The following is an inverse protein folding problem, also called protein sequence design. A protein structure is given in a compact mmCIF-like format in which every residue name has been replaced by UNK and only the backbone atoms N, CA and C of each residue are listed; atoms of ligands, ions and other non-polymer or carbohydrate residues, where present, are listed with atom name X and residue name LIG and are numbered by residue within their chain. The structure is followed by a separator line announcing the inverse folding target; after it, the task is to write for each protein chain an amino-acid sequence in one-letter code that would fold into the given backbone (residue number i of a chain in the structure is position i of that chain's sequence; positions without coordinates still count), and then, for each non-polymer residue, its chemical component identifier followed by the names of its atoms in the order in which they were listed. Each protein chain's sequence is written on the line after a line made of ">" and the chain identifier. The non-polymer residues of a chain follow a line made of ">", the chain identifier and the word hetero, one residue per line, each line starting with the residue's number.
data_IF_757755317998
#
_entry.id   IF_757755317998
#
_cell.length_a   1.000
_cell.length_b   1.000
_cell.length_c   1.000
_cell.angle_alpha   90.00
_cell.angle_beta   90.00
_cell.angle_gamma   90.00
#
_symmetry.space_group_name_H-M   'P 1'
#
loop_
_entity.id
_entity.type
_entity.pdbx_description
1 polymer ?
#
# COMPACT_ATOMS: atom_id res chain seq x y z
N UNK A 1 2.10 20.00 18.73
CA UNK A 1 2.45 19.27 17.45
C UNK A 1 1.79 17.47 17.65
N UNK A 2 0.65 17.26 17.30
CA UNK A 2 0.09 15.90 17.09
C UNK A 2 0.36 15.24 16.32
N UNK A 3 1.46 14.44 16.80
CA UNK A 3 2.06 13.16 16.02
C UNK A 3 0.85 12.18 15.31
N UNK A 4 1.00 12.33 14.11
CA UNK A 4 0.30 11.53 12.79
C UNK A 4 0.88 10.20 13.42
N UNK A 5 0.04 9.45 14.14
CA UNK A 5 0.57 7.95 14.03
C UNK A 5 0.42 7.25 12.94
N UNK A 6 1.68 7.04 12.39
CA UNK A 6 2.45 6.53 11.58
C UNK A 6 1.55 4.82 11.52
N UNK A 7 1.30 4.87 10.37
CA UNK A 7 0.67 3.48 10.01
C UNK A 7 1.86 1.92 10.64
N UNK A 8 1.31 1.32 11.38
CA UNK A 8 2.25 0.25 11.37
C UNK A 8 2.10 -0.60 10.31
N UNK A 9 3.14 -1.19 10.25
CA UNK A 9 3.63 -2.37 9.08
C UNK A 9 2.23 -2.96 8.52
N UNK A 10 1.87 -3.92 9.94
CA UNK A 10 0.54 -4.56 9.09
C UNK A 10 -1.12 -4.07 8.76
N UNK A 11 -0.93 -2.96 9.05
CA UNK A 11 -2.06 -1.62 8.25
C UNK A 11 -1.21 -1.61 7.13
N UNK A 12 0.00 -1.41 6.81
CA UNK A 12 -0.01 -1.04 5.65
C UNK A 12 0.44 -2.30 4.61
N UNK A 13 0.32 -3.25 4.80
CA UNK A 13 0.81 -4.73 4.13
C UNK A 13 -0.55 -4.94 3.98
N UNK A 14 -1.40 -4.75 4.49
CA UNK A 14 -3.17 -5.23 4.55
C UNK A 14 -3.45 -4.34 3.68
N UNK A 15 -3.53 -2.85 3.72
CA UNK A 15 -4.11 -1.87 2.53
C UNK A 15 -3.17 -2.30 1.22
N UNK A 16 -2.12 -2.60 1.36
CA UNK A 16 -1.67 -2.78 0.18
C UNK A 16 -1.86 -4.42 -0.47
N UNK A 17 -2.18 -4.99 -0.05
CA UNK A 17 -2.71 -6.45 -0.43
C UNK A 17 -4.01 -6.21 -1.63
N UNK A 18 -5.33 -5.34 -0.37
CA UNK A 18 -5.90 -4.69 -1.38
C UNK A 18 -5.95 -4.02 -2.53
N UNK A 19 -5.01 -3.41 -2.38
CA UNK A 19 -4.92 -2.07 -3.87
C UNK A 19 -4.29 -3.36 -4.66
N UNK A 20 -3.37 -3.93 -4.03
CA UNK A 20 -2.66 -4.48 -5.46
C UNK A 20 -3.72 -5.77 -6.16
N UNK A 21 -4.88 -6.38 -5.48
CA UNK A 21 -6.02 -7.01 -5.99
C UNK A 21 -6.48 -6.42 -6.61
N UNK A 22 -7.23 -5.08 -6.13
CA UNK A 22 -8.41 -4.30 -7.20
C UNK A 22 -7.27 -3.66 -7.72
N UNK A 23 -6.00 -3.15 -8.07
CA UNK A 23 -5.38 -3.19 -9.54
C UNK A 23 -5.41 -3.91 -10.41
N UNK A 24 -5.03 -5.38 -9.59
CA UNK A 24 -5.23 -6.70 -10.66
C UNK A 24 -6.00 -6.49 -11.48
N UNK A 25 -7.57 -6.91 -10.72
CA UNK A 25 -8.99 -7.08 -11.13
C UNK A 25 -8.96 -5.33 -12.60
N UNK A 26 -8.21 -4.96 -12.06
CA UNK A 26 -8.58 -3.35 -13.39
C UNK A 26 -7.44 -3.81 -14.30
N UNK A 27 -6.83 -4.24 -14.42
CA UNK A 27 -5.60 -4.36 -15.14
C UNK A 27 -4.81 -3.17 -15.26
N UNK A 28 -4.20 -2.80 -13.78
CA UNK A 28 -3.12 -1.06 -13.79
C UNK A 28 -2.00 -2.03 -13.72
N UNK A 29 -1.94 -3.21 -13.66
CA UNK A 29 -0.74 -3.95 -13.86
C UNK A 29 0.00 -4.81 -14.88
N UNK A 30 -1.35 -4.80 -15.52
CA UNK A 30 -0.93 -5.75 -17.11
C UNK A 30 0.65 -5.44 -17.55
N UNK A 31 1.01 -6.29 -18.16
CA UNK A 31 0.62 -8.37 -17.56
C UNK A 31 1.08 -8.65 -16.77
N UNK A 32 1.52 -8.41 -15.71
CA UNK A 32 1.63 -8.59 -14.15
C UNK A 32 -0.06 -9.26 -13.40
N UNK A 33 0.56 -10.51 -12.95
CA UNK A 33 -0.86 -11.22 -12.99
C UNK A 33 -0.31 -12.08 -11.64
N UNK A 34 1.13 -12.06 -10.74
CA UNK A 34 1.50 -12.56 -9.29
C UNK A 34 0.66 -11.96 -8.36
N UNK A 35 0.43 -12.04 -7.48
CA UNK A 35 0.13 -12.10 -6.54
C UNK A 35 0.63 -11.07 -5.36
N UNK A 36 0.27 -10.21 -4.12
CA UNK A 36 0.95 -9.65 -3.50
C UNK A 36 2.29 -10.39 -2.95
N UNK A 37 2.15 -11.06 -2.46
CA UNK A 37 3.11 -12.05 -1.58
C UNK A 37 4.31 -12.84 -2.47
N UNK A 38 3.90 -12.93 -3.59
CA UNK A 38 4.84 -13.34 -4.86
C UNK A 38 5.40 -11.91 -5.70
N UNK A 39 5.15 -10.63 -5.38
CA UNK A 39 5.47 -9.57 -5.36
C UNK A 39 6.46 -9.20 -4.50
N UNK A 40 6.53 -10.13 -3.19
CA UNK A 40 7.80 -9.80 -2.06
C UNK A 40 9.12 -10.80 -2.44
N UNK A 41 8.08 -12.07 -3.36
CA UNK A 41 9.52 -12.90 -3.78
C UNK A 41 10.37 -12.95 -4.68
N UNK A 42 9.33 -11.95 -5.72
CA UNK A 42 10.32 -12.00 -6.82
C UNK A 42 10.61 -10.79 -7.29
N UNK A 43 10.15 -9.55 -6.54
CA UNK A 43 10.83 -8.02 -6.16
C UNK A 43 10.85 -7.41 -5.32
N UNK A 44 11.68 -7.64 -3.90
CA UNK A 44 11.61 -7.44 -2.87
C UNK A 44 11.63 -5.64 -2.85
N UNK A 45 12.51 -4.78 -3.71
CA UNK A 45 12.81 -3.84 -4.02
C UNK A 45 11.42 -2.95 -4.39
N UNK A 46 10.31 -3.72 -5.49
CA UNK A 46 9.11 -3.02 -6.25
C UNK A 46 7.92 -3.49 -4.93
N UNK A 47 7.89 -4.27 -3.94
CA UNK A 47 7.38 -4.63 -2.82
C UNK A 47 7.80 -3.38 -1.46
N UNK A 48 8.73 -3.06 -1.34
CA UNK A 48 9.41 -2.33 -0.84
C UNK A 48 8.54 -0.83 -1.25
N UNK A 49 8.71 -0.35 -2.14
CA UNK A 49 8.82 0.80 -3.02
C UNK A 49 7.09 0.69 -2.63
N UNK A 50 5.87 0.02 -3.41
CA UNK A 50 4.43 -0.05 -2.94
C UNK A 50 4.07 -0.18 -1.71
N UNK A 51 4.33 -0.44 -0.93
CA UNK A 51 4.51 -0.58 0.56
C UNK A 51 4.16 0.73 0.89
N UNK A 52 5.73 1.89 0.40
CA UNK A 52 5.81 2.93 1.16
C UNK A 52 4.69 4.16 0.17
N UNK A 53 4.49 3.84 -1.02
CA UNK A 53 2.99 4.65 -1.48
C UNK A 53 1.76 4.51 -0.67
N UNK A 54 1.56 2.92 -0.22
CA UNK A 54 0.22 2.92 0.61
C UNK A 54 0.11 3.59 1.85
N UNK A 55 1.75 3.83 2.24
CA UNK A 55 1.72 4.12 3.69
C UNK A 55 1.71 5.82 3.37
N UNK A 56 2.16 6.16 2.35
CA UNK A 56 1.49 7.58 2.16
C UNK A 56 0.38 8.38 1.84
N UNK A 57 -0.14 6.93 1.39
CA UNK A 57 -2.00 7.29 1.23
C UNK A 57 -2.83 7.26 2.39
N UNK A 58 -1.82 6.01 3.55
CA UNK A 58 -2.64 6.31 4.72
C UNK A 58 -2.60 7.59 5.51
N UNK A 59 -1.50 8.15 5.41
CA UNK A 59 -1.22 9.34 6.22
C UNK A 59 -1.51 10.13 5.79
N UNK A 60 -1.93 10.33 4.13
CA UNK A 60 -3.04 11.43 3.74
C UNK A 60 -4.61 11.03 4.36
N UNK A 61 -4.99 9.98 4.47
CA UNK A 61 -6.67 10.06 4.70
C UNK A 61 -6.25 10.05 6.68
N UNK A 62 -5.59 9.96 7.35
CA UNK A 62 -5.26 10.07 8.28
C UNK A 62 -4.93 11.85 8.69
N UNK A 63 -4.22 12.63 8.19
CA UNK A 63 -4.46 13.97 7.77
C UNK A 63 -5.84 14.91 7.32
N UNK A 64 -6.18 14.04 6.80
CA UNK A 64 -7.85 14.43 5.83
C UNK A 64 -8.65 14.17 7.43
N UNK A 65 -8.83 13.01 7.96
CA UNK A 65 -9.29 12.96 9.18
C UNK A 65 -9.35 14.24 10.47
N UNK A 66 -8.28 14.40 10.36
CA UNK A 66 -7.72 15.37 11.54
C UNK A 66 -8.09 16.94 11.32
N UNK A 67 -8.51 17.52 9.39
CA UNK A 67 -8.97 18.49 9.42
C UNK A 67 -10.22 18.96 10.03
N UNK A 68 -10.83 19.91 10.31
CA UNK A 68 -11.51 20.48 10.16
C UNK A 68 -13.03 20.47 9.48
#
# INVERSE_FOLDING_TARGET
>A
MTELIRPAPTEIEAAARVLHEVGLRHHWWSPYEKTYDELGATDPIGKSEFDAIVEAMLLAAAKARKQP
#
